data_IF_508428937145
#
_entry.id   IF_508428937145
#
_cell.length_a   1.000
_cell.length_b   1.000
_cell.length_c   1.000
_cell.angle_alpha   90.00
_cell.angle_beta   90.00
_cell.angle_gamma   90.00
#
_symmetry.space_group_name_H-M   'P 1'
#
loop_
_entity.id
_entity.type
_entity.pdbx_description
1 polymer ?
#
# COMPACT_ATOMS: atom_id res chain seq x y z
N UNK A 1 -10.63 -5.92 10.01
CA UNK A 1 -10.15 -4.37 9.95
C UNK A 1 -8.46 -4.16 10.29
N UNK A 2 -8.05 -4.38 11.46
CA UNK A 2 -6.78 -3.87 12.05
C UNK A 2 -5.91 -4.36 11.16
N UNK A 3 -5.92 -6.00 10.04
CA UNK A 3 -4.29 -5.66 9.33
C UNK A 3 -4.64 -5.01 8.39
N UNK A 4 -5.73 -4.39 7.57
CA UNK A 4 -5.75 -3.22 6.71
C UNK A 4 -5.43 -1.83 6.95
N UNK A 5 -5.26 -1.58 8.32
CA UNK A 5 -4.68 -0.35 9.03
C UNK A 5 -2.98 -0.60 8.89
N UNK A 6 -2.21 -1.81 9.35
CA UNK A 6 -0.58 -1.95 9.48
C UNK A 6 -0.19 -2.35 8.03
N UNK A 7 -1.23 -3.02 7.27
CA UNK A 7 -1.02 -2.66 5.75
C UNK A 7 -0.49 -1.56 5.44
N UNK A 8 -1.49 -0.48 5.03
CA UNK A 8 -1.55 1.00 5.02
C UNK A 8 -0.53 1.70 5.23
N UNK A 9 -0.12 1.46 7.03
CA UNK A 9 1.08 2.35 7.66
C UNK A 9 1.84 1.26 6.96
N UNK A 10 2.70 0.33 6.30
CA UNK A 10 3.12 -0.53 5.79
C UNK A 10 4.01 0.13 4.64
N UNK A 11 2.86 0.15 3.47
CA UNK A 11 2.78 0.46 2.42
C UNK A 11 3.21 1.91 1.86
N UNK A 12 2.48 2.89 2.90
CA UNK A 12 2.94 4.64 2.93
C UNK A 12 4.54 4.60 3.29
N UNK A 13 4.85 4.21 4.52
CA UNK A 13 5.70 4.10 5.00
C UNK A 13 6.94 3.88 3.13
N UNK A 14 7.04 2.95 2.64
CA UNK A 14 7.96 2.75 1.38
C UNK A 14 7.23 3.57 0.26
N UNK A 15 6.22 3.45 0.18
CA UNK A 15 6.06 5.27 -1.23
C UNK A 15 6.89 5.97 -0.54
N UNK A 16 5.82 6.86 0.36
CA UNK A 16 6.32 7.94 0.65
C UNK A 16 8.06 7.96 0.58
N UNK A 17 8.95 6.99 0.94
CA UNK A 17 9.84 6.90 1.50
C UNK A 17 11.02 6.78 -0.34
N UNK A 18 10.13 6.03 -0.50
CA UNK A 18 10.76 6.15 -2.47
C UNK A 18 10.28 7.34 -3.06
N UNK A 19 9.44 7.79 -2.96
CA UNK A 19 9.18 9.23 -3.62
C UNK A 19 10.64 10.00 -3.26
N UNK A 20 10.33 10.36 -1.73
CA UNK A 20 10.94 11.48 -1.20
C UNK A 20 12.60 11.10 -1.58
N UNK A 21 13.53 9.62 -1.66
CA UNK A 21 14.22 10.01 -2.15
C UNK A 21 14.91 10.45 -3.58
N UNK A 22 13.99 9.94 -4.15
CA UNK A 22 14.24 10.64 -5.45
C UNK A 22 13.90 12.44 -5.61
N UNK A 23 13.21 12.53 -5.37
CA UNK A 23 13.34 13.83 -4.67
C UNK A 23 14.26 14.71 -3.93
N UNK A 24 14.46 13.87 -3.27
CA UNK A 24 16.10 14.99 -2.25
C UNK A 24 17.41 14.34 -3.67
N UNK A 25 17.42 13.20 -4.10
CA UNK A 25 18.22 12.88 -5.06
C UNK A 25 18.33 13.33 -6.31
N UNK A 26 17.12 14.35 -6.91
CA UNK A 26 16.99 14.82 -7.83
C UNK A 26 17.04 14.53 -9.36
N UNK A 27 17.02 12.90 -8.91
CA UNK A 27 17.52 11.95 -10.13
C UNK A 27 16.14 11.90 -11.16
N UNK A 28 16.68 12.06 -12.71
CA UNK A 28 16.09 12.92 -13.66
C UNK A 28 15.52 10.96 -13.88
N UNK A 29 14.80 10.57 -13.36
CA UNK A 29 14.17 8.80 -13.41
C UNK A 29 12.58 9.12 -14.49
N UNK A 30 12.48 8.15 -15.40
CA UNK A 30 11.15 8.60 -15.46
C UNK A 30 10.17 8.20 -14.52
N UNK A 31 8.82 8.75 -14.42
CA UNK A 31 7.85 8.42 -13.07
C UNK A 31 7.68 7.15 -13.15
N UNK A 32 6.53 6.86 -14.18
CA UNK A 32 6.31 5.23 -13.86
C UNK A 32 7.66 4.02 -13.48
N UNK A 33 8.76 4.94 -13.87
CA UNK A 33 9.95 3.52 -12.96
C UNK A 33 9.79 4.32 -11.75
N UNK A 34 10.04 5.33 -11.11
CA UNK A 34 9.67 5.77 -9.54
C UNK A 34 8.58 4.70 -8.73
N UNK A 35 7.91 5.13 -9.65
CA UNK A 35 5.87 4.00 -9.23
C UNK A 35 6.05 2.60 -9.23
N UNK A 36 6.57 2.29 -10.20
CA UNK A 36 6.96 0.84 -10.24
C UNK A 36 7.93 0.61 -8.86
N UNK A 37 8.95 1.55 -8.59
CA UNK A 37 9.64 0.99 -7.05
C UNK A 37 8.87 1.69 -6.00
N UNK A 38 8.16 2.23 -6.10
CA UNK A 38 7.50 2.60 -4.99
C UNK A 38 6.56 1.57 -4.49
N UNK A 39 5.41 1.05 -5.22
CA UNK A 39 4.99 0.04 -5.27
C UNK A 39 5.62 -1.07 -4.38
N UNK A 40 6.56 -2.14 -5.22
CA UNK A 40 7.79 -2.70 -4.62
C UNK A 40 8.05 -2.88 -3.46
N UNK A 41 8.68 -1.72 -2.85
CA UNK A 41 9.17 -0.96 -1.55
C UNK A 41 7.73 -1.20 -0.56
N UNK A 42 7.11 -0.66 -1.10
CA UNK A 42 5.32 -0.34 0.13
C UNK A 42 5.09 -1.93 0.07
N UNK A 43 5.48 -2.80 -0.82
CA UNK A 43 4.27 -3.71 -0.41
C UNK A 43 5.74 -5.01 0.15
N UNK A 44 7.06 -4.78 -0.10
CA UNK A 44 7.71 -5.72 1.07
C UNK A 44 7.92 -4.91 2.80
N UNK A 45 7.86 -3.53 2.66
CA UNK A 45 7.51 -2.95 3.99
C UNK A 45 6.64 -3.31 4.75
N UNK A 46 4.95 -3.50 3.76
CA UNK A 46 3.85 -3.82 4.54
C UNK A 46 4.06 -5.67 4.78
N UNK A 47 4.67 -6.45 3.68
CA UNK A 47 4.73 -7.70 4.05
C UNK A 47 5.42 -7.89 5.19
N UNK A 48 6.71 -7.47 5.83
CA UNK A 48 7.42 -7.19 6.31
C UNK A 48 6.71 -6.91 8.20
N UNK A 49 6.41 -6.00 8.08
CA UNK A 49 5.41 -5.19 9.17
C UNK A 49 3.99 -6.19 9.44
N UNK A 50 3.62 -6.51 8.79
CA UNK A 50 2.57 -7.68 8.77
C UNK A 50 3.05 -9.00 9.84
N UNK A 51 3.94 -9.25 8.57
CA UNK A 51 4.61 -10.74 9.09
C UNK A 51 5.28 -10.69 10.62
N UNK A 52 6.42 -9.62 10.50
CA UNK A 52 6.73 -9.33 11.96
C UNK A 52 5.66 -9.61 13.37
N UNK A 53 4.46 -8.13 12.73
CA UNK A 53 3.07 -8.28 14.11
C UNK A 53 2.43 -9.70 14.04
N UNK A 54 2.09 -10.12 13.20
CA UNK A 54 2.01 -11.78 13.31
C UNK A 54 2.56 -12.92 13.61
N UNK A 55 3.67 -12.63 13.54
CA UNK A 55 4.31 -13.59 14.29
C UNK A 55 5.19 -13.60 15.80
N UNK A 56 3.96 -12.71 16.30
CA UNK A 56 3.84 -12.32 17.53
C UNK A 56 2.42 -13.47 18.25
N UNK A 57 1.83 -13.64 17.41
CA UNK A 57 0.51 -14.04 17.47
C UNK A 57 0.11 -15.40 17.23
N UNK A 58 1.29 -15.85 15.94
CA UNK A 58 1.03 -17.35 15.56
C UNK A 58 2.66 -17.30 14.92
N UNK A 59 2.71 -18.96 14.49
CA UNK A 59 4.08 -19.47 13.95
C UNK A 59 4.44 -18.38 12.68
N UNK A 60 6.01 -18.86 12.56
CA UNK A 60 6.23 -17.81 11.09
C UNK A 60 5.51 -18.38 9.94
N UNK A 61 5.52 -19.53 9.92
CA UNK A 61 5.24 -20.44 8.90
C UNK A 61 3.91 -19.95 7.72
N UNK A 62 2.63 -20.17 9.11
CA UNK A 62 1.58 -19.69 8.74
C UNK A 62 1.43 -17.90 8.62
N UNK A 63 2.23 -16.90 9.28
CA UNK A 63 2.47 -16.04 10.12
C UNK A 63 2.66 -14.57 8.28
N UNK A 64 3.35 -15.91 7.36
CA UNK A 64 4.02 -15.20 6.13
C UNK A 64 2.59 -15.78 5.36
N UNK A 65 1.90 -16.97 5.21
CA UNK A 65 1.30 -17.66 4.46
C UNK A 65 -0.34 -16.41 4.60
N UNK A 66 -0.30 -16.14 5.68
CA UNK A 66 -1.44 -15.16 5.98
C UNK A 66 -0.84 -13.88 5.47
N UNK A 67 -0.18 -13.22 5.46
CA UNK A 67 -0.06 -11.63 5.06
C UNK A 67 0.60 -11.79 3.49
N UNK A 68 0.60 -12.61 2.76
CA UNK A 68 0.62 -12.78 0.84
C UNK A 68 -0.98 -13.40 0.92
N UNK A 69 -1.57 -14.41 1.61
CA UNK A 69 -2.69 -14.82 1.21
C UNK A 69 -3.58 -13.91 1.34
N UNK A 70 -3.84 -12.91 2.17
CA UNK A 70 -5.07 -12.38 3.11
C UNK A 70 -5.17 -11.28 1.85
N UNK A 71 -4.40 -10.50 1.56
CA UNK A 71 -4.40 -9.27 0.88
C UNK A 71 -3.42 -8.60 -0.48
N UNK A 72 -2.79 -9.65 -0.65
CA UNK A 72 -1.86 -8.64 -2.38
C UNK A 72 -2.74 -8.42 -3.02
N UNK A 73 -3.93 -8.96 -3.48
CA UNK A 73 -4.72 -7.78 -4.80
C UNK A 73 -5.07 -6.58 -4.20
N UNK A 74 -5.65 -6.52 -2.75
CA UNK A 74 -6.05 -5.46 -1.78
C UNK A 74 -4.91 -4.10 -1.91
N UNK A 75 -3.43 -4.95 -1.67
CA UNK A 75 -2.19 -3.94 -1.24
C UNK A 75 -2.33 -3.78 -2.66
N UNK A 76 -2.01 -3.96 -3.91
CA UNK A 76 -1.65 -3.72 -5.14
C UNK A 76 -2.77 -3.10 -5.63
N UNK A 77 -3.98 -2.93 -5.54
CA UNK A 77 -4.82 -2.19 -5.57
C UNK A 77 -4.58 -0.94 -4.85
N UNK A 78 -4.78 -1.01 -3.47
CA UNK A 78 -3.86 0.62 -2.80
C UNK A 78 -3.08 1.05 -3.00
N UNK A 79 -1.89 0.44 -3.54
CA UNK A 79 -0.94 1.14 -4.31
C UNK A 79 -1.15 1.99 -5.63
N UNK A 80 -1.29 1.06 -6.34
CA UNK A 80 -1.95 1.85 -7.82
C UNK A 80 -2.92 3.05 -7.33
N UNK A 81 -3.39 3.15 -6.65
CA UNK A 81 -4.56 3.93 -6.21
C UNK A 81 -3.88 5.55 -5.52
N UNK A 82 -2.82 5.16 -4.80
CA UNK A 82 -2.01 5.92 -4.18
C UNK A 82 -1.45 6.75 -5.20
N UNK A 83 -0.57 6.02 -5.93
CA UNK A 83 0.43 6.52 -7.15
C UNK A 83 -0.60 6.89 -8.13
N UNK A 84 -1.48 6.56 -8.80
CA UNK A 84 -2.52 7.32 -9.49
C UNK A 84 -2.70 8.62 -8.95
N UNK A 85 -3.23 9.07 -7.63
CA UNK A 85 -3.80 10.37 -7.07
C UNK A 85 -2.53 11.17 -6.97
N UNK A 86 -1.25 10.69 -6.74
CA UNK A 86 -0.42 11.51 -6.98
C UNK A 86 0.19 11.88 -7.95
N UNK A 87 0.07 11.33 -9.25
CA UNK A 87 0.38 11.77 -10.50
C UNK A 87 -0.51 12.16 -11.19
N UNK A 88 -2.42 12.14 -10.45
CA UNK A 88 -2.74 13.02 -11.13
C UNK A 88 -3.06 14.54 -10.51
N UNK A 89 -2.69 14.53 -9.22
CA UNK A 89 -2.82 15.80 -8.34
C UNK A 89 -1.56 16.53 -8.60
N UNK A 90 0.08 16.13 -8.81
CA UNK A 90 1.23 16.82 -8.78
C UNK A 90 1.47 16.72 -10.14
N UNK A 91 0.78 15.92 -11.37
CA UNK A 91 1.62 15.87 -12.77
C UNK A 91 2.57 14.99 -13.04
N UNK A 92 3.52 14.55 -11.74
CA UNK A 92 4.53 13.77 -12.01
C UNK A 92 4.41 12.93 -10.32
N UNK A 93 5.87 12.56 -10.09
CA UNK A 93 5.97 11.47 -9.15
C UNK A 93 7.00 12.76 -8.08
N UNK A 94 5.96 13.70 -7.73
CA UNK A 94 6.14 14.86 -6.70
C UNK A 94 5.50 14.65 -5.34
N UNK A 95 6.08 13.88 -4.38
CA UNK A 95 5.71 15.10 -2.87
C UNK A 95 4.92 16.52 -2.55
N UNK A 96 4.03 16.63 -2.80
CA UNK A 96 3.37 17.95 -1.92
C UNK A 96 2.98 17.59 -0.31
N UNK A 97 3.05 18.36 0.66
CA UNK A 97 2.50 18.33 1.72
C UNK A 97 1.28 18.35 2.08
N UNK A 98 0.70 18.64 1.38
CA UNK A 98 -1.18 18.35 0.87
C UNK A 98 -1.47 17.37 -0.16
N UNK A 99 -0.63 17.04 -0.27
CA UNK A 99 -1.35 15.61 -1.48
C UNK A 99 -1.22 14.31 -0.97
N UNK A 100 0.20 14.65 0.32
CA UNK A 100 0.08 13.54 1.29
C UNK A 100 -1.21 12.54 2.08
N UNK A 101 -1.58 13.61 2.43
CA UNK A 101 -3.57 13.34 3.14
C UNK A 101 -4.45 12.46 2.08
N UNK A 102 -4.62 13.23 1.04
CA UNK A 102 -5.38 12.79 0.44
C UNK A 102 -4.77 11.54 -0.93
N UNK A 103 -4.16 11.21 -0.71
CA UNK A 103 -2.97 9.49 -1.26
C UNK A 103 -3.40 8.47 -0.19
N UNK A 104 -3.24 8.82 0.99
CA UNK A 104 -3.27 8.31 2.28
C UNK A 104 -5.10 7.82 2.06
N UNK A 105 -5.85 8.74 2.08
CA UNK A 105 -7.08 8.39 1.78
C UNK A 105 -7.71 7.64 0.97
N UNK A 106 -7.25 8.23 -0.12
CA UNK A 106 -7.67 7.01 -1.60
C UNK A 106 -6.78 5.52 -1.24
N UNK A 107 -5.71 5.45 -1.16
CA UNK A 107 -5.26 4.02 -0.83
C UNK A 107 -6.12 3.07 0.53
N UNK A 108 -6.37 4.12 1.25
CA UNK A 108 -7.61 3.63 2.63
C UNK A 108 -8.84 2.85 1.87
N UNK A 109 -9.33 3.94 0.87
CA UNK A 109 -10.65 3.82 0.54
C UNK A 109 -11.03 3.01 -0.89
N UNK A 110 -9.71 2.61 -1.59
CA UNK A 110 -9.60 1.84 -2.97
C UNK A 110 -10.06 0.30 -2.41
N UNK A 111 -9.41 -0.28 -1.52
CA UNK A 111 -9.50 -1.83 -1.43
C UNK A 111 -11.02 -2.16 -0.48
N UNK A 112 -11.52 -0.74 -0.27
CA UNK A 112 -12.48 -1.46 0.57
C UNK A 112 -14.14 -1.82 -0.67
N UNK A 113 -13.98 -1.50 -1.76
CA UNK A 113 -15.27 -1.75 -2.93
C UNK A 113 -15.01 -3.00 -2.73
N UNK A 114 -13.45 -3.38 -3.47
CA UNK A 114 -12.81 -4.62 -3.63
C UNK A 114 -13.01 -5.53 -3.04
N UNK A 115 -12.73 -5.09 -1.62
CA UNK A 115 -12.80 -6.29 -0.95
C UNK A 115 -14.24 -6.30 -0.16
N UNK A 116 -15.47 -5.53 -0.56
CA UNK A 116 -16.55 -5.55 0.09
C UNK A 116 -17.40 -6.44 -1.01
N UNK A 117 -17.41 -6.20 -2.15
CA UNK A 117 -17.62 -6.71 -3.37
C UNK A 117 -17.09 -8.48 -3.52
N UNK A 118 -16.27 -8.83 -2.95
CA UNK A 118 -15.30 -10.08 -2.44
C UNK A 118 -15.79 -10.64 -1.74
N UNK A 119 -16.09 -9.78 -0.53
CA UNK A 119 -16.50 -10.76 0.91
C UNK A 119 -18.06 -11.06 0.33
N UNK A 120 -19.64 -10.23 -0.05
CA UNK A 120 -20.61 -10.30 -0.81
C UNK A 120 -20.64 -11.68 -1.76
N UNK A 121 -19.47 -11.55 -2.61
CA UNK A 121 -19.66 -13.02 -3.58
C UNK A 121 -19.02 -14.39 -2.64
N UNK A 122 -18.35 -14.03 -2.03
CA UNK A 122 -17.74 -15.44 -0.71
C UNK A 122 -18.70 -15.39 0.85
N UNK A 123 -20.34 -14.84 0.72
CA UNK A 123 -20.71 -14.87 1.95
C UNK A 123 -20.51 -14.91 3.09
N UNK A 124 -19.41 -13.73 3.06
CA UNK A 124 -18.74 -13.37 4.42
C UNK A 124 -19.58 -12.14 4.72
N UNK A 125 -20.43 -11.65 5.71
CA UNK A 125 -20.40 -10.30 6.01
C UNK A 125 -20.10 -10.07 6.78
N UNK A 126 -19.77 -8.34 6.78
CA UNK A 126 -18.63 -7.94 8.06
C UNK A 126 -19.92 -7.63 9.20
N UNK A 127 -19.49 -7.93 10.02
CA UNK A 127 -19.93 -7.12 11.71
C UNK A 127 -18.46 -6.91 12.17
#
# INVERSE_FOLDING_TARGET
MRNTAWCLAGCSIGDLGTIFYFQVTGTPWPVWAIMSLAIVNGLLTSIALETFILSRQMDLKPAFRTAIGMSMISMVSMEVAMNTVDVALTGGAMLTWWVVPLMLVAGYVTPLPYNYWRLKAHGKACH
#
